data_IF_672794745712
#
_entry.id   IF_672794745712
#
_cell.length_a   1.000
_cell.length_b   1.000
_cell.length_c   1.000
_cell.angle_alpha   90.00
_cell.angle_beta   90.00
_cell.angle_gamma   90.00
#
_symmetry.space_group_name_H-M   'P 1'
#
loop_
_entity.id
_entity.type
_entity.pdbx_description
1 polymer ?
#
# COMPACT_ATOMS: atom_id res chain seq x y z
N UNK A 1 -6.77 9.66 -1.20
CA UNK A 1 -7.46 8.39 -0.57
C UNK A 1 -6.52 7.33 -0.50
N UNK A 2 -5.44 6.88 -0.94
CA UNK A 2 -4.35 5.90 -0.77
C UNK A 2 -3.36 6.38 0.03
N UNK A 3 -3.12 7.83 0.94
CA UNK A 3 -2.25 8.47 1.47
C UNK A 3 -2.93 7.72 3.43
N UNK A 4 -4.26 7.96 3.27
CA UNK A 4 -4.58 7.83 4.33
C UNK A 4 -4.49 6.07 4.73
N UNK A 5 -3.98 5.15 4.04
CA UNK A 5 -3.76 3.42 4.00
C UNK A 5 -2.40 2.98 4.85
N UNK A 6 -1.65 4.25 4.79
CA UNK A 6 0.11 4.02 5.01
C UNK A 6 0.06 4.49 6.40
N UNK A 7 -0.78 5.57 6.51
CA UNK A 7 -0.85 6.00 8.04
C UNK A 7 -0.62 4.90 9.47
N UNK A 8 -1.32 3.83 8.89
CA UNK A 8 -1.92 2.36 9.97
C UNK A 8 -0.75 1.47 9.85
N UNK A 9 -0.01 1.07 8.22
CA UNK A 9 1.05 0.37 8.76
C UNK A 9 2.12 1.17 9.91
N UNK A 10 2.36 2.18 9.76
CA UNK A 10 3.71 2.40 10.73
C UNK A 10 3.09 2.97 12.41
N UNK A 11 1.88 2.39 12.49
CA UNK A 11 1.32 2.33 14.10
C UNK A 11 1.49 0.52 14.57
N UNK A 12 1.59 -0.24 13.95
CA UNK A 12 1.43 -1.49 14.13
C UNK A 12 3.12 -1.97 14.05
N UNK A 13 3.92 -0.79 13.84
CA UNK A 13 5.42 -1.17 13.91
C UNK A 13 6.46 -0.86 15.08
N UNK A 14 5.55 -0.02 16.57
CA UNK A 14 5.90 0.68 16.65
C UNK A 14 5.54 -0.50 18.55
N UNK A 15 5.09 -1.34 18.63
CA UNK A 15 4.52 -1.38 19.36
C UNK A 15 5.16 -3.47 19.86
N UNK A 16 6.37 -3.20 18.96
CA UNK A 16 6.89 -4.77 19.74
C UNK A 16 8.25 -4.51 20.30
N UNK A 17 8.53 -4.80 21.60
CA UNK A 17 9.85 -4.73 22.63
C UNK A 17 10.93 -6.21 21.63
N UNK A 18 11.77 -5.69 21.52
CA UNK A 18 13.22 -6.37 21.12
C UNK A 18 13.38 -7.25 22.25
N UNK A 19 12.61 -8.49 22.38
CA UNK A 19 13.56 -9.81 23.57
C UNK A 19 13.47 -11.00 21.81
N UNK A 20 14.19 -11.38 20.71
CA UNK A 20 14.62 -12.72 21.15
C UNK A 20 15.44 -12.97 21.52
N UNK A 21 15.41 -13.62 22.72
CA UNK A 21 17.00 -14.50 23.12
C UNK A 21 16.44 -16.04 22.29
N UNK A 22 17.47 -15.96 21.71
CA UNK A 22 18.68 -16.97 21.23
C UNK A 22 19.05 -17.93 22.58
N UNK A 23 18.81 -19.13 23.05
CA UNK A 23 19.37 -19.40 24.22
C UNK A 23 20.69 -20.47 23.61
N UNK A 24 22.28 -19.75 23.88
CA UNK A 24 22.79 -20.74 23.64
C UNK A 24 23.27 -22.01 24.03
N UNK A 25 23.34 -23.35 23.71
CA UNK A 25 24.01 -24.58 24.05
C UNK A 25 25.47 -24.44 24.62
N UNK A 26 25.35 -24.56 25.83
CA UNK A 26 26.80 -24.58 26.27
C UNK A 26 27.00 -26.49 27.25
N UNK A 27 28.23 -27.02 26.69
CA UNK A 27 28.26 -28.33 26.83
C UNK A 27 28.93 -28.48 28.70
N UNK A 28 28.14 -29.50 29.21
CA UNK A 28 28.88 -30.00 30.51
C UNK A 28 28.66 -31.41 31.02
N UNK A 29 29.48 -32.56 31.09
CA UNK A 29 29.58 -33.53 31.15
C UNK A 29 28.53 -33.74 32.67
N UNK A 30 27.84 -35.02 32.60
CA UNK A 30 28.45 -36.21 33.82
C UNK A 30 27.18 -36.63 33.97
N UNK A 31 26.67 -38.27 33.38
CA UNK A 31 26.29 -39.32 34.20
C UNK A 31 24.68 -39.93 34.58
N UNK A 32 24.15 -40.69 33.87
CA UNK A 32 23.45 -41.76 34.96
C UNK A 32 22.01 -41.78 35.09
N UNK A 33 21.09 -42.25 34.61
CA UNK A 33 20.27 -43.32 34.68
C UNK A 33 18.64 -43.11 34.90
N UNK A 34 17.96 -43.70 34.41
CA UNK A 34 16.49 -43.88 34.43
C UNK A 34 15.45 -43.41 33.58
N UNK A 35 14.96 -44.66 33.02
CA UNK A 35 14.28 -44.74 31.54
C UNK A 35 12.87 -43.78 31.60
N UNK A 36 12.43 -42.79 30.49
CA UNK A 36 10.53 -43.17 30.59
C UNK A 36 10.42 -42.22 29.48
N UNK A 37 10.03 -42.88 28.67
CA UNK A 37 9.19 -42.00 27.00
C UNK A 37 8.55 -41.04 27.34
N UNK A 38 8.25 -39.80 26.86
CA UNK A 38 6.95 -38.63 26.85
C UNK A 38 6.33 -39.45 26.17
N UNK A 39 5.09 -39.23 27.28
CA UNK A 39 3.45 -39.47 27.36
C UNK A 39 2.78 -38.61 26.34
N UNK A 40 2.37 -39.08 25.37
CA UNK A 40 1.50 -37.87 24.16
C UNK A 40 0.16 -37.97 25.22
N UNK A 41 0.09 -36.78 25.57
CA UNK A 41 -1.53 -36.62 26.05
C UNK A 41 -2.43 -36.42 25.12
N UNK A 42 -3.53 -36.92 25.11
CA UNK A 42 -4.93 -37.44 24.33
C UNK A 42 -5.25 -35.89 23.98
N UNK A 43 -6.05 -36.02 22.85
CA UNK A 43 -6.98 -34.88 22.58
C UNK A 43 -8.19 -35.61 23.16
N UNK A 44 -8.76 -34.63 24.20
CA UNK A 44 -9.94 -34.71 25.02
C UNK A 44 -11.11 -34.69 24.00
N UNK A 45 -12.63 -35.23 23.93
CA UNK A 45 -13.33 -35.20 23.05
C UNK A 45 -14.25 -33.81 23.77
N UNK A 46 -15.06 -33.01 22.89
CA UNK A 46 -15.48 -31.90 22.98
C UNK A 46 -17.00 -32.28 23.89
N UNK A 47 -17.18 -33.23 24.35
CA UNK A 47 -18.56 -33.14 25.23
C UNK A 47 -18.01 -33.68 26.94
N UNK A 48 -16.80 -33.01 26.78
CA UNK A 48 -16.93 -33.28 28.47
C UNK A 48 -15.40 -31.84 29.11
N UNK A 49 -16.28 -30.52 28.56
CA UNK A 49 -14.85 -29.32 29.16
C UNK A 49 -15.79 -28.80 29.99
N UNK A 50 -15.23 -29.26 31.45
CA UNK A 50 -15.57 -28.81 32.79
C UNK A 50 -15.54 -27.30 32.85
N UNK A 51 -16.90 -26.49 32.97
CA UNK A 51 -17.55 -25.32 33.09
C UNK A 51 -17.08 -24.31 33.95
N UNK A 52 -16.55 -23.04 33.53
CA UNK A 52 -16.06 -22.39 34.82
C UNK A 52 -17.45 -21.94 35.69
N UNK A 53 -17.06 -21.53 36.78
CA UNK A 53 -18.86 -20.77 37.46
C UNK A 53 -18.17 -19.40 38.45
N UNK A 54 -18.18 -18.63 37.20
CA UNK A 54 -17.52 -17.75 37.88
C UNK A 54 -18.35 -16.43 38.92
N UNK A 55 -17.08 -16.25 39.37
CA UNK A 55 -18.19 -15.12 41.18
C UNK A 55 -17.55 -13.80 41.07
N UNK A 56 -18.21 -12.99 42.17
CA UNK A 56 -17.89 -11.47 41.81
C UNK A 56 -16.43 -10.85 41.84
N UNK A 57 -15.69 -12.35 42.71
CA UNK A 57 -14.21 -11.96 42.43
C UNK A 57 -13.28 -12.81 41.47
N UNK A 58 -11.95 -12.10 41.43
CA UNK A 58 -11.23 -12.72 39.85
C UNK A 58 -10.93 -14.21 40.57
N UNK A 59 -10.55 -15.05 39.65
CA UNK A 59 -10.35 -16.34 40.13
C UNK A 59 -9.30 -17.24 38.40
N UNK A 60 -8.43 -17.66 39.04
CA UNK A 60 -7.62 -18.17 37.98
C UNK A 60 -8.29 -19.27 37.55
N UNK A 61 -8.40 -19.15 35.87
CA UNK A 61 -9.01 -20.34 35.09
C UNK A 61 -7.92 -21.66 34.88
N UNK A 62 -8.03 -22.62 34.53
CA UNK A 62 -7.24 -23.67 34.72
C UNK A 62 -7.17 -23.94 32.95
N UNK A 63 -5.96 -24.60 32.58
CA UNK A 63 -5.99 -24.76 31.13
C UNK A 63 -7.21 -26.24 30.93
N UNK A 64 -7.65 -25.51 29.44
CA UNK A 64 -8.74 -26.38 28.93
C UNK A 64 -9.73 -25.47 29.65
N UNK A 65 -9.84 -25.03 30.60
CA UNK A 65 -11.75 -24.93 31.09
C UNK A 65 -12.65 -23.58 30.32
N UNK A 66 -14.00 -24.37 30.20
CA UNK A 66 -14.82 -23.40 29.17
C UNK A 66 -15.30 -21.86 30.09
N UNK A 67 -15.37 -20.90 29.87
CA UNK A 67 -15.96 -19.57 29.91
C UNK A 67 -16.98 -19.22 29.88
N UNK A 68 -17.71 -19.30 30.54
CA UNK A 68 -19.17 -18.77 30.49
C UNK A 68 -19.96 -17.72 29.69
N UNK A 69 -20.16 -17.31 28.37
CA UNK A 69 -20.67 -16.20 28.06
C UNK A 69 -20.95 -14.80 28.81
N UNK A 70 -20.71 -13.80 29.00
CA UNK A 70 -20.71 -12.84 29.77
C UNK A 70 -19.87 -12.31 30.77
N UNK A 71 -18.95 -13.31 31.66
CA UNK A 71 -17.80 -13.05 31.96
C UNK A 71 -16.66 -12.33 31.69
N UNK A 72 -16.51 -11.64 32.67
CA UNK A 72 -15.39 -10.59 32.37
C UNK A 72 -13.51 -11.32 32.50
N UNK A 73 -12.88 -11.68 31.72
CA UNK A 73 -11.96 -12.18 31.91
C UNK A 73 -10.64 -11.19 31.14
N UNK A 74 -9.54 -11.62 31.83
CA UNK A 74 -8.16 -11.21 32.09
C UNK A 74 -6.99 -11.63 32.42
N UNK A 75 -5.42 -11.50 31.49
CA UNK A 75 -4.49 -11.97 31.75
C UNK A 75 -3.73 -11.23 32.53
N UNK A 76 -3.40 -12.02 33.81
CA UNK A 76 -2.70 -11.31 35.20
C UNK A 76 -1.37 -11.21 34.63
N UNK A 77 -0.59 -10.07 34.47
CA UNK A 77 0.92 -9.62 33.50
C UNK A 77 1.84 -9.71 34.76
N UNK A 78 1.30 -10.13 35.73
CA UNK A 78 2.41 -10.60 36.73
C UNK A 78 2.57 -11.99 37.51
N UNK A 79 1.51 -12.44 37.10
CA UNK A 79 1.80 -13.65 37.25
C UNK A 79 1.56 -15.03 35.84
N UNK A 80 0.94 -13.87 34.73
CA UNK A 80 1.41 -14.82 33.79
C UNK A 80 -0.20 -15.69 33.45
N UNK A 81 -1.32 -15.87 34.49
CA UNK A 81 -2.52 -16.93 34.44
C UNK A 81 -3.87 -15.96 34.04
N UNK A 82 -4.27 -16.77 33.33
CA UNK A 82 -6.26 -15.96 32.66
C UNK A 82 -7.00 -15.99 34.05
N UNK A 83 -7.25 -15.43 34.89
CA UNK A 83 -8.49 -15.45 35.24
C UNK A 83 -9.93 -14.43 34.92
N UNK A 84 -11.53 -14.82 35.49
CA UNK A 84 -12.24 -14.49 35.37
C UNK A 84 -13.41 -14.20 36.69
N UNK A 85 -14.23 -13.41 36.06
CA UNK A 85 -15.48 -13.12 37.22
C UNK A 85 -16.52 -12.50 36.50
N UNK A 86 -17.50 -12.33 37.78
CA UNK A 86 -18.77 -11.83 36.84
C UNK A 86 -18.47 -10.49 36.53
N UNK A 87 -19.41 -9.71 35.81
CA UNK A 87 -19.61 -8.17 36.14
C UNK A 87 -20.51 -7.74 36.41
N UNK A 88 -19.84 -6.49 37.71
CA UNK A 88 -20.38 -5.84 38.58
C UNK A 88 -21.84 -5.05 38.17
N UNK A 89 -22.75 -5.41 38.67
CA UNK A 89 -24.47 -5.01 38.22
C UNK A 89 -24.32 -3.10 38.78
N UNK A 90 -24.50 -2.31 37.86
CA UNK A 90 -25.09 -1.09 38.96
C UNK A 90 -23.65 0.33 38.96
N UNK A 91 -22.97 0.47 38.02
CA UNK A 91 -23.37 2.16 38.42
C UNK A 91 -22.54 3.28 37.39
N UNK A 92 -22.97 3.80 36.21
CA UNK A 92 -22.92 4.85 36.06
C UNK A 92 -21.35 5.11 35.28
N UNK A 93 -21.19 4.57 34.38
CA UNK A 93 -20.48 5.69 33.11
C UNK A 93 -20.15 5.22 31.78
N UNK A 94 -21.29 4.98 31.05
CA UNK A 94 -21.20 4.89 29.48
C UNK A 94 -20.21 5.17 28.87
N UNK A 95 -19.38 4.94 28.35
CA UNK A 95 -18.49 5.16 27.20
C UNK A 95 -18.88 5.32 26.43
N UNK A 96 -18.83 6.47 25.61
CA UNK A 96 -19.53 7.32 24.55
C UNK A 96 -19.25 6.88 23.75
N UNK A 97 -19.35 5.75 23.10
CA UNK A 97 -19.16 5.51 21.77
C UNK A 97 -20.23 4.49 21.09
N UNK A 98 -21.25 4.20 22.11
CA UNK A 98 -22.53 3.73 20.58
C UNK A 98 -23.38 4.92 20.59
N UNK A 99 -23.52 6.00 21.53
CA UNK A 99 -24.14 7.12 20.49
C UNK A 99 -23.93 7.51 18.96
N UNK A 100 -22.43 7.33 18.70
CA UNK A 100 -22.25 7.83 17.19
C UNK A 100 -23.30 6.64 16.29
N UNK A 101 -23.18 5.82 16.94
CA UNK A 101 -23.46 4.43 15.62
C UNK A 101 -25.18 4.73 15.64
N UNK A 102 -26.11 5.41 16.74
CA UNK A 102 -27.45 5.14 16.10
C UNK A 102 -27.72 6.30 15.34
N UNK A 103 -26.56 7.37 15.21
CA UNK A 103 -27.22 8.11 13.87
C UNK A 103 -27.20 8.17 12.32
N UNK A 104 -27.18 6.61 12.33
CA UNK A 104 -26.98 6.50 10.63
C UNK A 104 -27.84 5.85 10.31
N UNK A 105 -28.93 5.23 10.73
CA UNK A 105 -30.22 4.69 9.84
C UNK A 105 -31.51 5.41 10.05
N UNK A 106 -32.09 6.13 9.39
CA UNK A 106 -33.24 6.70 9.15
C UNK A 106 -34.68 6.26 10.10
N UNK A 107 -34.72 7.68 10.98
CA UNK A 107 -36.14 7.36 11.33
C UNK A 107 -37.33 6.73 10.55
N UNK A 108 -37.63 5.51 11.39
CA UNK A 108 -38.75 4.85 10.87
C UNK A 108 -39.74 5.12 12.35
N UNK A 109 -41.10 6.31 12.09
CA UNK A 109 -41.87 6.62 12.65
C UNK A 109 -42.79 5.30 12.83
N UNK A 110 -42.77 4.92 14.70
CA UNK A 110 -43.69 3.48 14.98
C UNK A 110 -44.89 4.94 15.76
N UNK A 111 -45.56 4.98 15.06
CA UNK A 111 -47.26 5.60 16.87
C UNK A 111 -47.24 4.79 17.42
N UNK A 112 -47.24 5.46 19.06
CA UNK A 112 -47.26 4.87 20.21
C UNK A 112 -48.91 4.91 20.68
N UNK A 113 -49.59 3.44 19.85
CA UNK A 113 -50.88 3.49 20.64
C UNK A 113 -51.13 2.10 19.38
N UNK A 114 -51.63 0.92 21.01
CA UNK A 114 -52.35 -0.06 21.05
C UNK A 114 -51.39 -1.52 20.41
N UNK A 115 -51.39 -2.31 21.73
CA UNK A 115 -51.20 -3.61 21.63
C UNK A 115 -51.33 -3.82 22.97
N UNK A 116 -52.30 -4.44 23.64
CA UNK A 116 -53.25 -4.94 25.20
C UNK A 116 -51.91 -6.44 25.21
N UNK A 117 -51.48 -6.22 26.44
CA UNK A 117 -50.65 -7.80 27.09
C UNK A 117 -51.29 -9.02 26.48
N UNK A 118 -52.96 -9.18 26.66
CA UNK A 118 -53.75 -10.37 26.07
C UNK A 118 -53.34 -10.26 24.12
N UNK A 119 -53.04 -9.34 23.80
CA UNK A 119 -52.92 -9.31 21.87
C UNK A 119 -51.22 -9.98 21.70
N UNK A 120 -50.57 -9.83 22.63
CA UNK A 120 -49.11 -9.92 22.65
C UNK A 120 -49.33 -11.00 22.75
N UNK A 121 -49.72 -11.84 24.08
CA UNK A 121 -49.80 -12.85 24.29
C UNK A 121 -50.14 -13.74 23.04
N UNK A 122 -51.37 -13.63 22.90
CA UNK A 122 -51.74 -14.06 21.22
C UNK A 122 -51.02 -14.33 20.01
N UNK A 123 -50.27 -13.24 20.37
CA UNK A 123 -49.53 -13.13 19.07
C UNK A 123 -48.43 -13.96 19.39
N UNK A 124 -47.69 -14.26 20.42
CA UNK A 124 -46.59 -15.39 20.50
C UNK A 124 -46.86 -16.29 20.49
N UNK A 125 -48.07 -16.57 20.67
CA UNK A 125 -48.60 -17.84 20.84
C UNK A 125 -49.20 -18.84 19.15
N UNK A 126 -49.16 -17.14 18.62
CA UNK A 126 -49.55 -18.15 16.93
C UNK A 126 -47.96 -17.84 16.20
N UNK A 127 -46.98 -17.24 16.56
CA UNK A 127 -45.59 -17.38 16.27
C UNK A 127 -45.07 -18.69 16.55
N UNK A 128 -45.47 -19.36 17.70
CA UNK A 128 -44.97 -20.72 18.38
C UNK A 128 -45.48 -21.78 18.22
N UNK A 129 -46.76 -21.41 17.06
CA UNK A 129 -47.38 -22.42 16.74
C UNK A 129 -46.73 -22.62 15.03
N UNK A 130 -46.54 -21.02 14.60
CA UNK A 130 -45.79 -21.29 13.54
C UNK A 130 -44.59 -21.83 13.59
N UNK A 131 -43.73 -21.87 14.45
CA UNK A 131 -42.45 -22.61 14.48
C UNK A 131 -42.39 -23.91 14.83
N UNK A 132 -43.32 -24.31 15.37
CA UNK A 132 -43.69 -25.97 15.49
C UNK A 132 -44.33 -26.63 14.08
N UNK A 133 -44.84 -25.44 13.15
CA UNK A 133 -45.33 -25.92 12.22
C UNK A 133 -44.20 -26.04 11.14
N UNK A 134 -42.94 -25.07 11.20
CA UNK A 134 -41.94 -25.10 10.14
C UNK A 134 -41.05 -25.66 10.91
N UNK A 135 -41.13 -26.29 11.81
CA UNK A 135 -39.83 -27.31 12.57
C UNK A 135 -40.87 -28.73 12.22
N UNK A 136 -42.00 -29.20 11.96
CA UNK A 136 -42.49 -30.11 11.25
C UNK A 136 -42.25 -30.03 9.72
N UNK A 137 -42.20 -29.26 9.21
CA UNK A 137 -42.18 -28.90 7.59
C UNK A 137 -40.36 -29.36 7.36
N UNK A 138 -39.37 -28.67 8.92
CA UNK A 138 -38.41 -28.95 8.41
C UNK A 138 -37.46 -29.96 8.83
N UNK A 139 -38.25 -31.27 9.14
CA UNK A 139 -38.01 -32.39 9.66
C UNK A 139 -38.11 -33.50 8.26
N UNK A 140 -38.64 -33.18 7.20
CA UNK A 140 -39.04 -33.68 5.93
C UNK A 140 -38.29 -33.19 4.88
N UNK A 141 -37.33 -32.24 4.81
CA UNK A 141 -36.34 -32.47 3.96
C UNK A 141 -35.11 -31.74 4.30
N UNK A 142 -34.30 -32.43 4.18
CA UNK A 142 -32.77 -32.39 4.96
C UNK A 142 -31.72 -31.88 3.95
N UNK A 143 -32.00 -30.58 4.61
CA UNK A 143 -30.70 -29.76 3.78
C UNK A 143 -29.57 -30.03 3.56
N UNK A 144 -29.31 -31.43 4.01
CA UNK A 144 -27.79 -32.10 3.92
C UNK A 144 -27.97 -32.89 2.53
N UNK A 145 -29.17 -33.15 1.55
CA UNK A 145 -29.14 -33.47 0.56
C UNK A 145 -28.88 -31.92 -0.85
N UNK A 146 -28.83 -31.33 -0.10
CA UNK A 146 -28.19 -29.70 -1.52
C UNK A 146 -27.08 -29.27 -0.97
N UNK A 147 -26.09 -29.38 -0.36
CA UNK A 147 -24.51 -29.59 -0.52
C UNK A 147 -23.82 -31.30 -0.66
N UNK A 148 -22.82 -30.91 -1.53
CA UNK A 148 -22.22 -32.07 -1.73
C UNK A 148 -21.57 -32.31 -0.30
N UNK A 149 -21.33 -33.60 0.14
CA UNK A 149 -20.28 -34.17 1.11
C UNK A 149 -18.97 -33.28 0.97
N UNK A 150 -17.80 -32.91 2.12
CA UNK A 150 -16.49 -31.87 1.66
C UNK A 150 -15.37 -33.28 1.72
N UNK A 151 -15.41 -34.45 2.19
CA UNK A 151 -14.67 -35.71 1.17
C UNK A 151 -15.36 -35.94 -0.56
N UNK A 152 -16.57 -35.61 -0.88
CA UNK A 152 -16.26 -35.90 -2.27
C UNK A 152 -16.01 -34.96 -3.06
N UNK A 153 -15.82 -33.30 -2.33
CA UNK A 153 -15.51 -32.44 -2.76
C UNK A 153 -14.12 -32.45 -2.92
N UNK A 154 -12.95 -32.85 -1.59
CA UNK A 154 -11.76 -32.79 -1.74
C UNK A 154 -11.44 -34.02 -3.03
N UNK A 155 -12.43 -35.14 -2.98
CA UNK A 155 -11.73 -35.98 -4.45
C UNK A 155 -12.17 -35.82 -5.54
N UNK A 156 -13.21 -34.63 -5.93
CA UNK A 156 -13.45 -33.94 -6.91
C UNK A 156 -12.35 -33.35 -7.19
N UNK A 157 -12.07 -32.15 -6.10
CA UNK A 157 -10.93 -31.08 -6.74
C UNK A 157 -9.48 -31.91 -6.89
N UNK A 158 -8.73 -33.06 -6.18
CA UNK A 158 -7.60 -33.35 -6.41
C UNK A 158 -7.87 -34.41 -7.74
N UNK A 159 -9.25 -34.62 -8.39
CA UNK A 159 -9.33 -35.23 -9.62
C UNK A 159 -8.98 -33.99 -10.41
N UNK A 160 -9.72 -33.18 -10.47
CA UNK A 160 -9.19 -32.37 -10.91
C UNK A 160 -7.82 -31.61 -11.65
N UNK A 161 -6.88 -31.94 -10.93
CA UNK A 161 -5.36 -31.96 -10.95
C UNK A 161 -5.02 -30.93 -10.93
N UNK A 162 -5.73 -29.70 -11.00
CA UNK A 162 -5.25 -27.73 -10.38
C UNK A 162 -4.14 -27.91 -9.74
N UNK A 163 -3.08 -28.32 -10.04
CA UNK A 163 -1.84 -27.72 -9.15
C UNK A 163 -1.88 -26.27 -9.40
N UNK A 164 -2.37 -25.84 -8.40
CA UNK A 164 -2.24 -24.56 -7.88
C UNK A 164 -1.27 -24.12 -7.80
N UNK A 165 0.01 -23.48 -8.66
CA UNK A 165 1.02 -23.58 -7.59
C UNK A 165 1.12 -21.92 -7.04
N UNK A 166 1.90 -21.69 -6.52
CA UNK A 166 2.05 -20.83 -5.33
C UNK A 166 2.74 -19.50 -6.37
N UNK A 167 2.53 -17.64 -6.35
CA UNK A 167 3.42 -16.96 -6.41
C UNK A 167 4.82 -17.50 -6.52
N UNK A 168 5.05 -17.71 -5.13
CA UNK A 168 6.53 -18.22 -4.86
C UNK A 168 7.38 -19.17 -5.84
N UNK A 169 6.49 -20.12 -6.53
CA UNK A 169 6.92 -21.73 -6.95
C UNK A 169 6.95 -20.92 -8.20
N UNK A 170 5.99 -20.11 -8.46
CA UNK A 170 5.69 -19.35 -10.09
C UNK A 170 7.08 -18.45 -10.16
N UNK A 171 7.54 -17.46 -9.16
CA UNK A 171 8.74 -16.91 -9.28
C UNK A 171 9.83 -17.32 -9.36
N UNK A 172 10.50 -18.87 -8.74
CA UNK A 172 11.20 -19.35 -8.63
C UNK A 172 11.63 -19.44 -10.35
N UNK A 173 10.76 -20.37 -11.02
CA UNK A 173 10.33 -20.71 -12.42
C UNK A 173 10.81 -19.98 -12.90
N UNK A 174 10.52 -18.52 -13.29
CA UNK A 174 10.56 -17.15 -14.01
C UNK A 174 11.65 -16.93 -13.94
N UNK A 175 12.48 -16.91 -12.37
CA UNK A 175 13.75 -16.44 -12.24
C UNK A 175 14.63 -17.35 -12.86
N UNK A 176 14.86 -18.78 -13.12
CA UNK A 176 15.54 -19.83 -13.14
C UNK A 176 15.56 -19.58 -14.63
N UNK A 177 14.44 -19.27 -15.42
CA UNK A 177 14.01 -18.98 -16.59
C UNK A 177 15.41 -18.08 -16.95
N UNK A 178 14.85 -16.46 -16.79
CA UNK A 178 15.57 -15.40 -16.55
C UNK A 178 16.91 -15.69 -16.83
N UNK A 179 17.97 -16.79 -15.75
CA UNK A 179 18.97 -16.87 -15.63
C UNK A 179 19.78 -17.69 -16.36
N UNK A 180 18.91 -18.66 -16.81
CA UNK A 180 19.24 -20.16 -18.03
C UNK A 180 19.80 -19.73 -18.92
N UNK A 181 21.33 -20.10 -19.13
CA UNK A 181 21.94 -19.63 -20.48
C UNK A 181 21.33 -20.22 -21.46
N UNK A 182 20.43 -21.35 -20.90
CA UNK A 182 19.89 -22.59 -22.22
C UNK A 182 18.73 -21.20 -23.29
N UNK A 183 17.93 -20.22 -22.05
CA UNK A 183 17.12 -19.71 -22.54
C UNK A 183 16.97 -18.89 -23.68
N UNK A 184 16.58 -18.50 -24.95
CA UNK A 184 16.01 -17.51 -25.91
C UNK A 184 15.69 -16.50 -24.58
N UNK A 185 16.40 -15.23 -26.41
CA UNK A 185 15.96 -13.87 -25.60
C UNK A 185 14.64 -13.33 -25.45
N UNK A 186 13.65 -14.28 -26.20
CA UNK A 186 12.12 -14.22 -26.05
C UNK A 186 11.57 -14.74 -24.74
N UNK A 187 12.19 -15.95 -24.79
CA UNK A 187 11.68 -16.58 -23.37
C UNK A 187 11.68 -16.03 -22.24
N UNK A 188 13.39 -15.06 -21.51
CA UNK A 188 13.30 -14.35 -21.45
C UNK A 188 13.20 -13.11 -20.82
N UNK A 189 12.73 -12.36 -21.80
CA UNK A 189 11.77 -11.35 -21.94
C UNK A 189 10.73 -11.57 -21.43
N UNK A 190 9.87 -13.01 -21.54
CA UNK A 190 8.49 -13.11 -21.75
C UNK A 190 8.39 -13.22 -20.31
N UNK A 191 9.35 -14.07 -19.39
CA UNK A 191 9.26 -14.45 -17.71
C UNK A 191 10.26 -12.77 -17.28
N UNK A 192 10.85 -12.19 -17.66
CA UNK A 192 10.89 -11.02 -16.88
C UNK A 192 9.53 -9.98 -16.94
N UNK A 193 8.81 -10.16 -18.29
CA UNK A 193 7.03 -9.45 -18.42
C UNK A 193 6.26 -10.31 -17.08
N UNK A 194 6.05 -11.48 -17.20
CA UNK A 194 5.47 -12.47 -16.08
C UNK A 194 6.05 -11.66 -14.90
N UNK A 195 7.09 -11.47 -14.78
CA UNK A 195 7.74 -11.85 -13.02
C UNK A 195 7.36 -9.99 -12.76
N UNK A 196 7.56 -9.39 -13.58
CA UNK A 196 6.68 -7.54 -13.35
C UNK A 196 5.48 -7.56 -12.67
N UNK A 197 4.14 -8.67 -13.24
CA UNK A 197 2.72 -8.90 -12.21
C UNK A 197 3.27 -9.25 -11.06
N UNK A 198 4.35 -10.17 -10.83
CA UNK A 198 3.86 -10.38 -9.22
C UNK A 198 4.69 -9.97 -8.55
N UNK A 199 5.51 -9.68 -8.58
CA UNK A 199 7.00 -8.75 -7.93
C UNK A 199 5.72 -6.90 -7.45
N UNK A 200 4.70 -7.02 -8.22
CA UNK A 200 3.51 -5.61 -7.89
C UNK A 200 3.33 -5.78 -6.58
N UNK A 201 2.96 -6.75 -6.01
CA UNK A 201 2.99 -7.54 -4.90
C UNK A 201 3.63 -7.21 -3.62
N UNK A 202 4.00 -6.52 -2.59
CA UNK A 202 4.53 -6.38 -1.71
C UNK A 202 5.57 -7.33 -0.56
N UNK A 203 4.64 -8.49 -0.74
CA UNK A 203 5.02 -10.02 -0.37
C UNK A 203 5.89 -10.43 -1.43
N UNK A 204 5.24 -10.65 -2.36
CA UNK A 204 5.60 -11.29 -3.32
C UNK A 204 7.52 -10.63 -3.68
N UNK A 205 7.62 -8.78 -3.70
CA UNK A 205 8.89 -8.59 -3.99
C UNK A 205 9.74 -8.58 -3.27
N UNK A 206 9.33 -9.10 -1.72
CA UNK A 206 10.55 -9.24 -0.64
C UNK A 206 10.70 -10.40 -0.98
N UNK A 207 9.76 -11.96 -1.38
CA UNK A 207 10.38 -13.07 -1.30
C UNK A 207 11.24 -12.94 -2.76
N UNK A 208 11.09 -12.00 -3.64
CA UNK A 208 12.28 -12.03 -4.96
C UNK A 208 13.29 -11.88 -4.49
N UNK A 209 13.36 -10.59 -3.59
CA UNK A 209 14.81 -10.13 -2.89
C UNK A 209 15.32 -11.33 -2.35
N UNK A 210 14.55 -12.04 -1.46
CA UNK A 210 15.28 -13.18 -1.07
C UNK A 210 15.52 -14.65 -1.37
N UNK A 211 14.95 -14.82 -2.99
CA UNK A 211 15.56 -15.36 -3.62
C UNK A 211 16.82 -15.29 -4.50
N UNK A 212 17.68 -13.70 -4.24
CA UNK A 212 18.44 -13.29 -4.75
C UNK A 212 17.60 -12.42 -7.02
N UNK A 213 16.86 -12.46 -6.74
CA UNK A 213 15.67 -12.30 -8.16
C UNK A 213 16.52 -11.13 -8.34
N UNK A 214 16.49 -10.31 -7.40
CA UNK A 214 16.78 -8.77 -7.21
C UNK A 214 18.35 -8.33 -7.96
N UNK A 215 19.27 -8.95 -7.74
CA UNK A 215 20.34 -8.93 -8.05
C UNK A 215 20.94 -8.99 -9.37
N UNK A 216 19.96 -10.06 -9.66
CA UNK A 216 19.96 -10.56 -11.32
C UNK A 216 19.23 -9.66 -12.31
N UNK A 217 18.16 -9.03 -11.54
CA UNK A 217 17.39 -8.51 -12.35
C UNK A 217 18.44 -6.38 -12.87
N UNK A 218 19.63 -6.45 -11.66
CA UNK A 218 20.05 -5.22 -11.48
C UNK A 218 20.99 -5.83 -12.48
N UNK A 219 21.67 -6.74 -12.61
CA UNK A 219 22.66 -6.92 -13.91
C UNK A 219 21.82 -6.92 -14.68
N UNK A 220 20.29 -7.38 -15.00
CA UNK A 220 19.96 -7.04 -16.44
C UNK A 220 19.76 -5.82 -17.05
N UNK A 221 20.01 -4.81 -15.88
CA UNK A 221 20.26 -3.36 -16.59
C UNK A 221 21.40 -2.77 -17.43
N UNK A 222 22.69 -3.72 -17.15
CA UNK A 222 23.36 -3.47 -18.05
C UNK A 222 23.70 -4.73 -19.32
N UNK A 223 22.31 -5.41 -19.57
CA UNK A 223 22.58 -6.05 -20.96
C UNK A 223 22.77 -5.26 -22.20
N UNK A 224 23.29 -5.85 -22.96
CA UNK A 224 23.70 -5.03 -24.37
C UNK A 224 22.12 -5.19 -25.25
N UNK A 225 21.08 -6.36 -25.23
CA UNK A 225 19.83 -6.27 -25.67
C UNK A 225 18.88 -5.48 -24.57
N UNK A 226 17.90 -4.09 -26.02
CA UNK A 226 17.32 -3.34 -25.14
C UNK A 226 16.17 -3.92 -24.65
N UNK A 227 15.63 -5.03 -25.24
CA UNK A 227 14.48 -5.86 -24.58
C UNK A 227 14.84 -6.10 -23.31
N UNK A 228 16.04 -6.97 -22.23
CA UNK A 228 16.11 -7.04 -21.33
C UNK A 228 16.28 -6.06 -20.95
N UNK A 229 16.66 -4.81 -20.90
CA UNK A 229 17.20 -3.35 -20.15
C UNK A 229 15.80 -2.88 -19.90
N UNK A 230 14.82 -3.04 -20.72
CA UNK A 230 13.59 -2.75 -20.54
C UNK A 230 12.67 -3.23 -19.76
N UNK A 231 12.84 -4.76 -19.74
CA UNK A 231 11.95 -5.18 -19.04
C UNK A 231 12.69 -5.73 -17.58
N UNK A 232 14.09 -5.85 -17.69
CA UNK A 232 14.42 -5.74 -16.60
C UNK A 232 14.48 -4.66 -15.36
N UNK A 233 14.43 -3.41 -16.18
CA UNK A 233 13.79 -2.08 -15.34
C UNK A 233 12.61 -2.03 -15.25
N UNK A 234 11.54 -2.35 -16.08
CA UNK A 234 10.17 -2.79 -15.40
C UNK A 234 9.72 -3.55 -14.20
N UNK A 235 10.50 -4.91 -14.11
CA UNK A 235 10.93 -5.42 -12.58
C UNK A 235 10.71 -4.74 -11.97
N UNK A 236 11.94 -3.85 -11.67
CA UNK A 236 13.04 -3.48 -10.56
C UNK A 236 11.95 -2.19 -10.29
N UNK A 237 11.53 -1.71 -11.13
CA UNK A 237 10.22 -0.39 -11.24
C UNK A 237 9.23 -1.16 -9.89
N UNK A 238 8.46 -1.81 -10.55
CA UNK A 238 7.38 -2.76 -9.87
C UNK A 238 7.76 -2.98 -8.22
N UNK A 239 8.76 -4.14 -8.08
CA UNK A 239 9.03 -4.64 -6.90
C UNK A 239 9.68 -3.05 -5.97
N UNK A 240 10.19 -2.25 -6.28
CA UNK A 240 10.84 -0.62 -5.71
C UNK A 240 9.37 -0.32 -4.96
N UNK A 241 8.19 -0.32 -5.76
CA UNK A 241 7.29 0.89 -5.47
C UNK A 241 6.37 0.09 -4.43
N UNK A 242 6.40 1.24 -3.63
CA UNK A 242 6.22 0.98 -2.27
C UNK A 242 6.94 0.41 -0.96
N UNK A 243 7.68 -0.38 -1.64
CA UNK A 243 8.64 -1.43 -0.85
C UNK A 243 10.72 -0.69 0.26
N UNK A 244 10.25 -0.13 1.41
CA UNK A 244 11.41 0.56 1.68
C UNK A 244 12.75 -0.41 1.37
N UNK A 245 12.34 -2.27 2.55
CA UNK A 245 13.40 -2.86 2.07
C UNK A 245 14.49 -3.17 0.82
N UNK A 246 13.25 -3.49 -0.15
CA UNK A 246 13.71 -3.86 -1.76
C UNK A 246 14.56 -2.17 -2.06
N UNK A 247 13.79 -0.84 -1.99
CA UNK A 247 14.12 0.28 -2.36
C UNK A 247 16.01 0.32 -1.73
N UNK A 248 16.31 -0.13 -0.25
CA UNK A 248 17.55 -0.36 0.34
C UNK A 248 18.21 -0.97 -0.55
N UNK A 249 18.05 -2.31 -0.50
CA UNK A 249 18.69 -3.42 -1.33
C UNK A 249 19.14 -2.94 -2.74
N UNK A 250 17.95 -2.63 -3.40
CA UNK A 250 18.23 -1.75 -4.78
C UNK A 250 19.37 -0.98 -5.03
N UNK A 251 19.47 0.47 -3.72
CA UNK A 251 20.82 1.36 -3.91
C UNK A 251 21.99 0.73 -3.61
N UNK A 252 22.28 -0.55 -2.72
CA UNK A 252 23.12 -0.96 -2.36
C UNK A 252 23.51 -1.61 -3.47
N UNK A 253 22.64 -2.85 -3.80
CA UNK A 253 23.33 -3.27 -5.23
C UNK A 253 23.83 -2.38 -6.73
N UNK A 254 23.48 -1.21 -6.12
CA UNK A 254 24.22 -0.37 -7.67
C UNK A 254 22.97 0.05 -8.40
N UNK A 255 21.64 -0.20 -8.60
CA UNK A 255 20.86 0.20 -9.27
C UNK A 255 20.50 1.33 -9.82
N UNK A 256 20.75 2.65 -8.98
CA UNK A 256 20.46 3.57 -9.25
C UNK A 256 21.40 4.08 -10.15
N UNK A 257 22.78 4.44 -9.94
CA UNK A 257 23.80 4.29 -11.31
C UNK A 257 23.72 4.12 -12.35
N UNK A 258 22.76 2.64 -12.39
CA UNK A 258 22.74 1.76 -13.48
C UNK A 258 21.67 2.42 -14.29
N UNK A 259 20.58 3.03 -13.61
CA UNK A 259 19.20 3.50 -13.93
C UNK A 259 19.62 5.34 -14.45
N UNK A 260 20.70 5.99 -13.81
CA UNK A 260 21.04 6.77 -14.74
C UNK A 260 21.98 6.47 -15.53
N UNK A 261 22.82 6.00 -15.99
CA UNK A 261 23.83 5.71 -17.06
C UNK A 261 22.59 5.15 -18.52
N UNK A 262 22.04 4.71 -18.14
CA UNK A 262 20.51 4.65 -18.93
C UNK A 262 19.64 5.87 -19.59
N UNK A 263 19.32 6.47 -18.71
CA UNK A 263 18.47 7.89 -19.16
C UNK A 263 19.84 8.93 -19.50
N UNK A 264 21.31 8.73 -19.32
CA UNK A 264 21.89 9.45 -20.03
C UNK A 264 22.42 9.39 -21.14
N UNK A 265 22.64 7.85 -21.98
CA UNK A 265 22.93 7.37 -22.99
C UNK A 265 22.05 7.30 -23.76
N UNK A 266 22.64 6.76 -25.29
CA UNK A 266 21.31 6.61 -25.91
C UNK A 266 21.13 5.30 -25.74
N UNK A 267 19.52 5.45 -25.91
CA UNK A 267 18.64 3.85 -25.11
C UNK A 267 17.53 4.28 -26.12
N UNK A 268 16.74 3.25 -26.62
CA UNK A 268 15.72 3.23 -27.28
C UNK A 268 14.19 3.88 -25.93
N UNK A 269 13.33 4.44 -26.28
CA UNK A 269 12.41 5.35 -25.62
C UNK A 269 11.58 4.04 -24.81
N UNK A 270 11.89 2.96 -25.08
CA UNK A 270 11.21 2.31 -24.33
C UNK A 270 11.35 1.84 -23.14
N UNK A 271 12.93 1.67 -23.15
CA UNK A 271 13.83 1.83 -22.68
C UNK A 271 13.98 2.87 -21.56
N UNK A 272 13.95 3.90 -21.85
CA UNK A 272 14.30 5.17 -20.64
C UNK A 272 13.25 5.33 -20.20
N UNK A 273 11.55 4.94 -20.64
CA UNK A 273 10.22 5.02 -20.25
C UNK A 273 10.38 4.00 -19.04
N UNK A 274 11.10 2.69 -19.06
CA UNK A 274 10.87 1.95 -17.86
C UNK A 274 12.56 2.20 -16.71
N UNK A 275 13.29 2.75 -17.22
CA UNK A 275 14.31 3.24 -16.57
C UNK A 275 13.62 4.65 -15.87
N UNK A 276 13.34 5.72 -15.90
CA UNK A 276 12.55 6.45 -15.34
C UNK A 276 11.51 6.18 -14.10
N UNK A 277 10.70 5.32 -15.37
CA UNK A 277 9.60 4.64 -13.98
C UNK A 277 10.26 4.02 -12.23
N UNK A 278 11.56 3.26 -12.89
CA UNK A 278 12.16 2.68 -11.94
C UNK A 278 12.40 3.75 -10.87
N UNK A 279 13.60 4.40 -11.70
CA UNK A 279 13.86 6.08 -11.24
C UNK A 279 13.13 6.14 -10.21
N UNK A 280 11.63 6.52 -10.76
CA UNK A 280 10.91 7.69 -9.83
C UNK A 280 9.95 6.60 -8.48
N UNK A 281 9.79 5.38 -8.91
CA UNK A 281 9.78 4.07 -7.46
C UNK A 281 10.54 4.35 -7.08
N UNK A 282 12.25 4.62 -6.77
CA UNK A 282 13.45 4.44 -6.06
C UNK A 282 13.63 5.46 -5.41
N UNK A 283 12.91 7.06 -5.64
CA UNK A 283 13.33 7.92 -4.95
C UNK A 283 12.40 8.55 -4.06
N UNK A 284 11.13 8.02 -4.68
CA UNK A 284 9.95 8.05 -3.80
C UNK A 284 9.73 7.70 -2.18
N UNK A 285 9.50 8.86 -1.77
CA UNK A 285 9.69 8.48 0.11
C UNK A 285 11.01 8.10 0.46
N UNK A 286 12.08 8.24 -0.24
CA UNK A 286 13.31 7.61 0.39
C UNK A 286 14.34 8.87 0.71
N UNK A 287 14.57 9.39 1.44
CA UNK A 287 15.34 10.61 1.42
C UNK A 287 17.03 10.63 0.80
N UNK A 288 17.22 8.97 1.76
CA UNK A 288 18.68 8.74 0.91
C UNK A 288 18.81 8.46 -0.40
N UNK A 289 18.32 7.80 -1.09
CA UNK A 289 18.10 7.65 -2.56
C UNK A 289 17.88 8.94 -3.08
N UNK A 290 17.14 10.16 -2.48
CA UNK A 290 17.15 11.34 -3.00
C UNK A 290 18.94 11.81 -3.07
N UNK A 291 19.16 11.69 -2.28
CA UNK A 291 20.48 12.35 -1.03
C UNK A 291 21.41 11.65 -2.61
N UNK A 292 22.05 10.96 -3.06
CA UNK A 292 22.68 9.82 -3.73
C UNK A 292 22.45 10.04 -5.30
N UNK A 293 20.92 10.11 -5.51
CA UNK A 293 21.02 10.77 -6.86
C UNK A 293 21.00 12.38 -7.12
N UNK A 294 20.75 13.29 -6.16
CA UNK A 294 21.78 14.46 -6.48
C UNK A 294 23.33 14.72 -6.21
N UNK A 295 23.78 13.77 -5.66
CA UNK A 295 25.65 13.38 -5.19
C UNK A 295 26.00 12.92 -6.68
N UNK A 296 25.10 12.24 -7.31
CA UNK A 296 25.50 11.18 -9.10
C UNK A 296 24.76 12.30 -9.88
N UNK A 297 24.50 13.88 -9.83
CA UNK A 297 24.35 14.61 -11.08
C UNK A 297 22.73 14.16 -11.62
N UNK A 298 22.45 13.50 -11.12
CA UNK A 298 20.60 13.07 -11.33
C UNK A 298 20.02 13.53 -11.68
N UNK A 299 20.30 15.17 -11.63
CA UNK A 299 19.02 16.04 -11.83
C UNK A 299 19.56 16.41 -12.93
N UNK A 300 21.05 16.79 -13.42
CA UNK A 300 21.33 17.07 -14.73
C UNK A 300 21.02 15.81 -15.97
N UNK A 301 21.19 14.77 -15.80
CA UNK A 301 20.31 13.26 -16.50
C UNK A 301 19.51 13.57 -17.19
N UNK A 302 18.25 13.83 -15.71
CA UNK A 302 17.11 14.15 -16.10
C UNK A 302 16.75 15.61 -17.09
N UNK A 303 17.43 16.38 -16.97
CA UNK A 303 17.46 17.65 -17.59
C UNK A 303 17.73 17.06 -18.89
N UNK A 304 18.95 16.50 -19.19
CA UNK A 304 19.30 16.11 -20.35
C UNK A 304 18.29 15.68 -21.47
N UNK A 305 17.39 15.02 -20.49
CA UNK A 305 16.27 14.48 -21.72
C UNK A 305 15.35 15.71 -22.69
N UNK A 306 15.05 16.87 -22.25
CA UNK A 306 14.61 17.85 -22.47
C UNK A 306 15.19 18.39 -24.05
N UNK A 307 15.89 17.56 -23.82
CA UNK A 307 17.27 18.54 -25.27
C UNK A 307 17.65 17.21 -26.24
N UNK A 308 16.82 15.99 -26.18
CA UNK A 308 16.78 15.08 -26.79
C UNK A 308 15.48 14.86 -27.44
N UNK A 309 15.36 14.91 -29.11
CA UNK A 309 14.25 14.54 -29.53
C UNK A 309 13.24 13.31 -29.43
N UNK A 310 12.40 13.68 -29.71
CA UNK A 310 11.30 12.01 -29.26
C UNK A 310 11.39 11.69 -27.74
N UNK A 311 11.98 12.50 -26.74
CA UNK A 311 11.59 12.32 -25.27
C UNK A 311 10.72 13.01 -24.94
N UNK A 312 9.35 13.57 -25.39
CA UNK A 312 8.31 14.44 -24.77
C UNK A 312 7.63 13.99 -23.52
N UNK A 313 7.10 12.83 -24.27
CA UNK A 313 6.35 11.74 -23.70
C UNK A 313 6.97 11.44 -22.26
N UNK A 314 8.24 11.76 -22.10
CA UNK A 314 8.81 11.68 -20.66
C UNK A 314 8.87 12.99 -19.62
N UNK A 315 8.88 13.96 -20.44
CA UNK A 315 8.66 15.36 -19.48
C UNK A 315 7.69 15.68 -18.60
N UNK A 316 6.68 15.40 -19.08
CA UNK A 316 4.91 15.04 -18.00
C UNK A 316 6.00 14.46 -16.69
N UNK A 317 6.25 12.99 -17.07
CA UNK A 317 7.00 12.21 -15.87
C UNK A 317 7.86 12.64 -14.99
N UNK A 318 9.29 12.91 -15.17
CA UNK A 318 10.03 14.37 -14.91
C UNK A 318 9.34 14.78 -13.92
N UNK A 319 8.49 15.98 -14.70
CA UNK A 319 7.65 17.37 -13.96
C UNK A 319 7.43 16.48 -12.67
N UNK A 320 6.00 15.63 -13.30
CA UNK A 320 5.23 14.58 -11.51
C UNK A 320 6.75 14.47 -10.77
N UNK A 321 7.76 13.91 -11.03
CA UNK A 321 8.79 13.09 -10.37
C UNK A 321 9.42 14.54 -9.39
N UNK A 322 9.14 15.62 -10.03
CA UNK A 322 10.09 16.59 -9.29
C UNK A 322 8.71 17.49 -8.04
N UNK A 323 7.84 17.45 -9.00
CA UNK A 323 7.07 17.55 -7.66
C UNK A 323 6.45 17.50 -6.86
N UNK A 324 6.73 15.52 -7.04
CA UNK A 324 6.01 14.93 -5.41
C UNK A 324 7.47 14.29 -4.84
N UNK A 325 8.57 14.72 -5.36
CA UNK A 325 9.74 15.05 -4.25
C UNK A 325 9.67 16.30 -3.64
N UNK A 326 9.49 16.94 -4.26
CA UNK A 326 9.42 18.64 -3.45
C UNK A 326 7.97 18.67 -2.54
N UNK A 327 7.00 18.22 -2.94
CA UNK A 327 6.02 18.17 -1.62
C UNK A 327 6.26 16.80 -0.68
N UNK A 328 6.85 15.50 -0.98
CA UNK A 328 7.25 14.77 0.32
C UNK A 328 7.80 15.46 1.44
N UNK A 329 8.68 16.53 1.12
CA UNK A 329 9.42 17.36 2.25
C UNK A 329 8.64 18.57 2.72
N UNK A 330 7.27 18.87 2.35
CA UNK A 330 6.13 19.63 2.66
C UNK A 330 5.43 19.13 3.59
N UNK A 331 4.97 17.77 3.08
CA UNK A 331 4.10 16.80 3.91
C UNK A 331 4.06 16.11 5.09
N UNK A 332 5.98 16.75 6.15
CA UNK A 332 5.96 15.91 6.67
C UNK A 332 5.45 15.87 8.19
N UNK A 333 4.52 15.34 8.55
CA UNK A 333 3.78 14.94 10.08
C UNK A 333 4.41 14.00 10.78
N UNK A 334 4.89 14.40 11.99
CA UNK A 334 5.17 13.77 13.15
C UNK A 334 6.54 12.76 13.13
N UNK A 335 7.50 12.50 12.42
CA UNK A 335 8.42 11.81 12.61
C UNK A 335 9.37 12.24 12.30
N UNK A 336 10.31 12.70 13.67
CA UNK A 336 11.47 13.50 13.83
C UNK A 336 12.86 12.74 13.12
N UNK A 337 13.08 11.24 12.84
CA UNK A 337 14.16 10.73 12.09
C UNK A 337 13.87 11.20 10.73
N UNK A 338 13.03 10.76 10.30
CA UNK A 338 12.42 11.22 8.74
C UNK A 338 12.47 12.23 7.99
N UNK A 339 12.36 13.65 9.31
CA UNK A 339 12.54 15.14 9.33
C UNK A 339 13.83 15.52 8.90
N UNK A 340 14.88 14.55 10.22
CA UNK A 340 16.28 15.22 9.78
C UNK A 340 16.57 14.65 8.61
N UNK A 341 16.37 13.47 8.35
CA UNK A 341 16.80 13.23 6.71
C UNK A 341 16.44 13.52 5.13
N UNK A 342 15.58 14.20 5.88
CA UNK A 342 14.88 14.99 4.25
C UNK A 342 15.57 16.74 4.51
N UNK A 343 15.89 16.66 5.96
CA UNK A 343 16.43 18.14 5.67
C UNK A 343 17.77 17.84 5.46
N UNK A 344 18.89 16.90 5.22
CA UNK A 344 19.88 16.54 4.21
C UNK A 344 19.60 16.96 3.24
N UNK A 345 18.51 16.56 2.82
CA UNK A 345 18.54 16.76 0.49
C UNK A 345 17.99 18.09 0.74
N UNK A 346 19.10 18.43 0.00
CA UNK A 346 19.40 19.79 -0.54
C UNK A 346 18.36 19.98 -2.57
N UNK A 347 17.35 18.83 -2.41
CA UNK A 347 16.51 19.13 -3.83
C UNK A 347 16.43 20.49 -4.25
N UNK A 348 15.33 21.32 -3.64
CA UNK A 348 15.25 22.93 -3.58
C UNK A 348 16.35 23.74 -4.50
N UNK A 349 17.00 24.09 -3.36
CA UNK A 349 18.34 24.47 -3.99
C UNK A 349 18.78 24.23 -5.53
N UNK A 350 19.42 22.69 -5.32
CA UNK A 350 19.92 22.23 -6.36
C UNK A 350 18.65 22.30 -7.85
N UNK A 351 17.33 22.40 -7.69
CA UNK A 351 16.60 22.54 -8.67
C UNK A 351 16.27 23.66 -9.48
N UNK A 352 16.85 25.41 -8.41
CA UNK A 352 16.76 26.41 -8.58
C UNK A 352 18.05 26.91 -9.67
N UNK A 353 19.30 25.64 -8.99
CA UNK A 353 20.65 26.24 -10.01
C UNK A 353 20.97 25.57 -10.43
N UNK A 354 20.04 24.51 -11.13
CA UNK A 354 20.13 23.75 -12.49
C UNK A 354 19.05 24.64 -13.65
N UNK A 355 18.04 25.49 -13.37
CA UNK A 355 17.53 26.28 -13.87
C UNK A 355 15.99 25.35 -14.07
N UNK A 356 15.73 24.63 -13.20
CA UNK A 356 14.71 23.57 -13.45
C UNK A 356 13.12 24.46 -13.41
N UNK A 357 13.31 25.45 -12.76
CA UNK A 357 12.13 26.94 -12.84
C UNK A 357 11.49 26.70 -14.59
N UNK A 358 12.79 27.15 -14.98
CA UNK A 358 12.39 27.78 -16.41
C UNK A 358 12.34 26.74 -17.20
N UNK A 359 12.66 25.39 -17.54
CA UNK A 359 12.12 23.97 -18.22
C UNK A 359 11.29 23.71 -17.82
N UNK A 360 10.80 24.39 -16.31
CA UNK A 360 9.35 23.39 -15.99
C UNK A 360 8.38 24.31 -16.86
N UNK A 361 8.38 25.85 -16.28
CA UNK A 361 7.46 26.78 -16.74
C UNK A 361 7.23 26.56 -18.11
N UNK A 362 8.51 26.54 -19.19
CA UNK A 362 8.29 26.24 -20.43
C UNK A 362 7.33 25.38 -21.27
N UNK A 363 7.22 24.28 -20.22
CA UNK A 363 6.40 23.50 -20.66
C UNK A 363 4.91 23.67 -21.10
N UNK A 364 4.44 24.85 -20.15
CA UNK A 364 2.97 25.21 -20.09
C UNK A 364 2.97 25.46 -21.82
N UNK A 365 3.30 25.71 -22.41
CA UNK A 365 3.32 26.00 -24.29
C UNK A 365 3.15 24.72 -24.60
N UNK A 366 2.96 23.45 -23.66
CA UNK A 366 2.01 22.31 -24.18
C UNK A 366 1.04 22.69 -24.75
N UNK A 367 0.09 21.36 -25.83
CA UNK A 367 -1.53 21.69 -25.93
C UNK A 367 -1.99 20.66 -25.31
N UNK A 368 -1.76 19.89 -24.37
CA UNK A 368 -2.02 18.97 -23.42
C UNK A 368 -2.42 19.54 -22.45
N UNK A 369 -3.84 19.77 -21.83
CA UNK A 369 -4.20 20.18 -20.31
C UNK A 369 -3.94 19.35 -19.08
N UNK A 370 -3.62 18.25 -19.53
CA UNK A 370 -3.29 17.62 -18.25
C UNK A 370 -1.49 17.26 -18.13
N UNK A 371 -0.91 17.92 -18.87
CA UNK A 371 0.59 18.04 -18.94
C UNK A 371 0.29 19.79 -18.33
N UNK A 372 -0.42 20.53 -18.74
CA UNK A 372 -0.41 21.95 -17.78
C UNK A 372 -0.58 21.90 -16.52
N UNK A 373 -1.36 21.43 -16.67
CA UNK A 373 -2.25 20.98 -15.08
C UNK A 373 -1.06 21.02 -13.98
N UNK A 374 -0.17 19.66 -14.29
CA UNK A 374 0.73 19.36 -13.64
C UNK A 374 1.98 19.93 -13.81
N UNK A 375 2.42 20.63 -14.95
CA UNK A 375 3.34 22.19 -14.65
C UNK A 375 2.57 23.37 -14.10
N UNK A 376 1.35 23.51 -13.85
CA UNK A 376 1.03 24.63 -13.26
C UNK A 376 0.95 24.39 -11.61
N UNK A 377 0.79 23.26 -11.28
CA UNK A 377 0.80 22.60 -9.65
C UNK A 377 2.21 22.65 -9.38
N UNK A 378 3.58 22.17 -10.55
CA UNK A 378 4.83 22.35 -9.69
C UNK A 378 5.42 23.79 -9.96
N UNK A 379 4.81 24.65 -10.91
CA UNK A 379 5.35 26.12 -10.90
C UNK A 379 4.62 26.51 -9.28
N UNK A 380 3.36 26.61 -8.82
CA UNK A 380 2.94 26.94 -7.77
C UNK A 380 3.64 26.09 -6.54
N UNK A 381 4.27 25.22 -6.31
CA UNK A 381 5.18 24.74 -5.16
C UNK A 381 6.67 25.26 -5.84
N UNK A 382 7.00 25.77 -6.78
CA UNK A 382 8.28 26.18 -7.11
C UNK A 382 7.96 27.89 -6.77
N UNK A 383 7.20 28.37 -6.34
CA UNK A 383 6.84 29.77 -6.51
C UNK A 383 7.51 30.40 -5.43
N UNK A 384 7.92 29.78 -4.18
CA UNK A 384 8.73 30.25 -3.01
C UNK A 384 10.00 30.51 -3.46
N UNK A 385 10.53 29.78 -4.30
CA UNK A 385 12.07 30.08 -4.48
C UNK A 385 11.84 30.03 -6.34
N UNK A 386 11.23 30.49 -7.25
CA UNK A 386 11.69 30.84 -8.08
C UNK A 386 10.76 32.11 -8.37
N UNK A 387 10.30 32.56 -7.44
CA UNK A 387 9.56 34.06 -7.45
C UNK A 387 10.39 35.18 -8.95
N UNK A 388 11.45 35.51 -7.97
CA UNK A 388 12.43 36.65 -9.14
C UNK A 388 12.32 36.14 -10.41
N UNK A 389 12.40 34.83 -10.73
CA UNK A 389 13.23 34.25 -11.82
C UNK A 389 11.92 34.14 -13.02
N UNK A 390 10.90 33.96 -12.18
CA UNK A 390 9.00 33.74 -12.67
C UNK A 390 9.20 35.62 -13.30
N UNK A 391 9.25 36.18 -12.03
CA UNK A 391 9.03 37.65 -12.66
C UNK A 391 9.37 38.49 -13.68
N UNK A 392 10.97 37.83 -14.33
CA UNK A 392 11.79 38.13 -15.04
C UNK A 392 11.71 37.80 -16.28
N UNK A 393 11.07 36.24 -16.47
CA UNK A 393 10.14 35.37 -17.59
C UNK A 393 9.25 36.34 -18.12
N UNK A 394 9.01 37.35 -19.16
CA UNK A 394 8.40 37.32 -20.79
C UNK A 394 7.60 36.30 -20.84
N UNK A 395 8.35 35.61 -21.27
CA UNK A 395 7.45 34.18 -22.09
C UNK A 395 6.42 33.50 -21.29
N UNK A 396 6.79 33.34 -20.01
CA UNK A 396 6.06 33.17 -18.96
C UNK A 396 4.89 33.87 -18.34
N UNK A 397 4.83 35.10 -18.32
CA UNK A 397 3.82 35.96 -18.51
C UNK A 397 2.95 35.91 -19.13
N UNK A 398 3.67 35.99 -20.55
CA UNK A 398 2.73 35.62 -21.82
C UNK A 398 1.97 34.39 -22.10
N UNK A 399 2.73 33.13 -21.75
CA UNK A 399 1.97 31.97 -21.41
C UNK A 399 0.93 32.13 -20.43
N UNK A 400 1.23 32.60 -18.87
CA UNK A 400 -0.30 32.46 -18.01
C UNK A 400 -1.52 33.12 -18.57
N UNK A 401 -0.83 34.70 -19.34
CA UNK A 401 -2.01 35.22 -19.81
C UNK A 401 -2.59 34.92 -20.85
N UNK A 402 -2.31 33.89 -22.01
CA UNK A 402 -2.79 33.17 -22.80
C UNK A 402 -3.83 32.25 -22.09
N UNK A 403 -3.33 31.06 -21.34
CA UNK A 403 -4.15 30.29 -20.80
C UNK A 403 -5.37 30.55 -20.04
N UNK A 404 -5.14 32.16 -19.18
CA UNK A 404 -6.20 32.36 -18.34
C UNK A 404 -6.97 32.68 -19.50
N UNK A 405 -7.03 33.19 -20.82
CA UNK A 405 -8.34 33.81 -21.28
C UNK A 405 -9.02 32.17 -21.85
N UNK A 406 -8.06 31.54 -22.38
CA UNK A 406 -8.46 30.18 -23.05
C UNK A 406 -9.46 29.25 -21.75
N UNK A 407 -8.60 29.32 -20.55
CA UNK A 407 -9.27 28.41 -19.64
C UNK A 407 -11.17 29.19 -18.71
N UNK A 408 -10.95 30.54 -19.23
CA UNK A 408 -11.77 31.69 -18.91
C UNK A 408 -13.28 31.44 -19.63
N UNK A 409 -12.50 31.23 -20.91
CA UNK A 409 -13.37 30.32 -22.09
C UNK A 409 -14.30 28.91 -22.43
N UNK A 410 -13.48 28.44 -21.61
CA UNK A 410 -13.45 26.72 -21.48
C UNK A 410 -14.31 26.83 -19.96
N UNK A 411 -14.00 27.22 -19.14
CA UNK A 411 -14.82 26.72 -17.90
C UNK A 411 -16.02 27.77 -17.83
N UNK A 412 -16.46 28.61 -18.67
CA UNK A 412 -17.93 29.00 -19.02
C UNK A 412 -18.23 28.34 -20.01
N UNK A 413 -17.88 27.63 -20.76
CA UNK A 413 -18.45 26.18 -21.47
C UNK A 413 -19.17 25.36 -20.70
N UNK A 414 -17.88 24.80 -19.58
CA UNK A 414 -18.41 23.60 -18.81
C UNK A 414 -19.78 24.30 -18.07
N UNK A 415 -19.55 25.05 -17.76
CA UNK A 415 -21.11 25.61 -17.02
C UNK A 415 -22.05 25.92 -17.56
N UNK A 416 -22.08 26.18 -19.15
CA UNK A 416 -23.41 26.28 -19.51
C UNK A 416 -23.52 24.43 -20.43
N UNK A 417 -22.67 23.45 -19.97
CA UNK A 417 -22.87 22.07 -20.76
C UNK A 417 -23.73 21.58 -19.50
N UNK A 418 -23.51 22.56 -18.23
CA UNK A 418 -23.99 21.89 -17.08
C UNK A 418 -23.27 21.01 -16.37
N UNK A 419 -21.87 20.60 -16.74
CA UNK A 419 -20.73 19.75 -15.91
C UNK A 419 -20.75 20.54 -14.77
N UNK A 420 -19.94 19.59 -13.62
CA UNK A 420 -20.22 20.00 -11.87
C UNK A 420 -19.04 19.89 -11.78
N UNK A 421 -18.12 18.92 -12.97
CA UNK A 421 -16.93 18.37 -12.18
C UNK A 421 -15.63 19.17 -12.13
N UNK A 422 -16.23 20.36 -13.29
CA UNK A 422 -15.42 21.96 -12.71
C UNK A 422 -13.88 21.64 -13.14
N UNK A 423 -13.90 20.83 -14.23
CA UNK A 423 -11.96 20.52 -14.17
C UNK A 423 -11.38 21.80 -14.90
N UNK A 424 -12.07 22.78 -16.12
CA UNK A 424 -11.54 23.88 -16.60
C UNK A 424 -11.46 25.01 -15.27
N UNK A 425 -12.13 25.21 -14.74
CA UNK A 425 -12.45 26.11 -13.36
C UNK A 425 -11.12 26.24 -12.28
N UNK A 426 -11.13 24.48 -12.54
CA UNK A 426 -9.63 24.49 -11.26
C UNK A 426 -8.37 24.91 -12.37
N UNK A 427 -8.20 24.71 -13.25
CA UNK A 427 -7.08 25.10 -13.57
C UNK A 427 -6.94 26.68 -14.10
N UNK A 428 -7.95 27.41 -14.22
CA UNK A 428 -8.47 28.89 -14.26
C UNK A 428 -8.06 29.25 -12.90
N UNK A 429 -8.53 28.86 -11.52
CA UNK A 429 -8.01 28.96 -10.65
C UNK A 429 -6.64 28.58 -10.20
N UNK A 430 -5.98 27.96 -10.39
CA UNK A 430 -4.24 28.00 -10.51
C UNK A 430 -3.54 28.93 -11.27
N UNK A 431 -4.30 29.11 -12.49
CA UNK A 431 -3.29 30.49 -13.31
C UNK A 431 -3.65 31.76 -12.66
N UNK A 432 -4.79 31.95 -12.17
CA UNK A 432 -5.06 33.24 -11.35
C UNK A 432 -4.36 33.39 -10.02
N UNK A 433 -4.01 31.98 -9.48
CA UNK A 433 -2.87 32.09 -7.79
C UNK A 433 -1.95 32.48 -8.81
N UNK A 434 -1.38 31.84 -9.54
CA UNK A 434 0.13 31.86 -9.74
C UNK A 434 0.50 33.79 -10.56
N UNK A 435 -0.69 33.82 -11.42
CA UNK A 435 -0.63 35.37 -12.13
C UNK A 435 -0.74 36.47 -10.70
N UNK A 436 -1.56 36.21 -9.85
CA UNK A 436 -1.72 37.06 -8.46
C UNK A 436 -0.28 37.20 -7.62
N UNK A 437 0.24 35.84 -7.59
CA UNK A 437 1.34 35.83 -6.85
C UNK A 437 2.61 36.75 -7.26
N UNK A 438 2.68 36.58 -8.78
CA UNK A 438 3.97 37.24 -9.67
C UNK A 438 3.74 38.61 -9.87
N UNK A 439 2.50 39.15 -9.18
CA UNK A 439 2.20 40.67 -9.07
C UNK A 439 3.51 41.42 -7.81
#
# INVERSE_FOLDING_TARGET
AVSLLYCKQCRLSQTLPDEFALTKIEESDIKDDSGKEPITEDDADPEDLEVFYPTHQWQTLRPGQAVPAGSHVRLNLQTGEREAKLPDGENGKSDTRDERRRKRLGKVDVDSNSFTSQELKKALAKMKESEKAERKVRKQFPVRKKFRPIEQLKEEFEKLNVKMETDYEIMVKLISKFNSSASTLDEKVAALYDLEYYVHQVDNAKDFLSMGGLQLVIEGLNSTEAALKENAAFVLGAALSSNPKVQIESIEGGALQKLLVILATDQPLAVKKKALFALSSMLRHFPYAQQQFLKLGGLQVLRSLFRQKGMETLYVRVVTLLYDLIMEKEELLSCEEKIQQYRQVKLVPAVVEQDWCVVVSNLLATPEHDTREKVLKTVGVLMAFCKERYRGDQALSTTLSLLRSEYEELAAEEQREGDKDGYFQELLGSVNTIIQELR
#
